data_IF_554923267495
#
_entry.id   IF_554923267495
#
_cell.length_a   1.000
_cell.length_b   1.000
_cell.length_c   1.000
_cell.angle_alpha   90.00
_cell.angle_beta   90.00
_cell.angle_gamma   90.00
#
_symmetry.space_group_name_H-M   'P 1'
#
loop_
_entity.id
_entity.type
_entity.pdbx_description
1 polymer ?
#
# COMPACT_ATOMS: atom_id res chain seq x y z
N UNK A 1 21.04 5.17 -45.32
CA UNK A 1 22.25 4.21 -44.99
C UNK A 1 22.94 4.98 -44.22
N UNK A 2 23.21 5.04 -42.78
CA UNK A 2 23.22 3.64 -41.95
C UNK A 2 22.11 3.76 -40.79
N UNK A 3 21.15 3.13 -40.52
CA UNK A 3 20.64 3.20 -39.14
C UNK A 3 21.63 2.74 -37.83
N UNK A 4 21.36 3.62 -36.95
CA UNK A 4 21.95 3.04 -35.91
C UNK A 4 20.97 2.56 -34.97
N UNK A 5 20.46 1.45 -34.70
CA UNK A 5 19.48 0.92 -33.49
C UNK A 5 20.61 0.39 -31.97
N UNK A 6 19.98 1.09 -30.88
CA UNK A 6 20.67 0.74 -29.83
C UNK A 6 20.14 1.46 -28.83
N UNK A 7 18.62 1.81 -28.41
CA UNK A 7 17.50 1.71 -27.43
C UNK A 7 16.46 0.93 -27.29
N UNK A 8 16.45 -0.76 -27.01
CA UNK A 8 15.13 -1.55 -27.14
C UNK A 8 16.36 -2.60 -25.60
N UNK A 9 17.11 -2.06 -25.21
CA UNK A 9 17.92 -3.17 -24.21
C UNK A 9 17.50 -2.69 -22.39
N UNK A 10 17.11 -1.63 -22.23
CA UNK A 10 17.18 -0.86 -20.56
C UNK A 10 16.12 -1.34 -20.07
N UNK A 11 14.85 -1.64 -20.83
CA UNK A 11 13.74 -1.28 -20.19
C UNK A 11 13.11 -2.80 -19.88
N UNK A 12 13.76 -3.80 -20.42
CA UNK A 12 13.07 -5.68 -20.10
C UNK A 12 13.73 -6.05 -18.57
N UNK A 13 14.36 -5.36 -18.08
CA UNK A 13 15.11 -5.88 -17.03
C UNK A 13 14.22 -5.44 -15.50
N UNK A 14 13.82 -4.89 -15.31
CA UNK A 14 12.44 -4.33 -14.32
C UNK A 14 11.75 -5.11 -14.23
N UNK A 15 10.78 -6.04 -14.76
CA UNK A 15 9.51 -6.93 -14.61
C UNK A 15 10.39 -8.30 -14.25
N UNK A 16 11.49 -8.89 -14.51
CA UNK A 16 11.93 -10.36 -14.52
C UNK A 16 12.61 -10.27 -12.75
N UNK A 17 12.70 -9.29 -11.90
CA UNK A 17 13.00 -9.61 -10.96
C UNK A 17 11.72 -9.45 -9.85
N UNK A 18 10.52 -9.33 -10.05
CA UNK A 18 8.90 -9.56 -9.12
C UNK A 18 8.36 -10.92 -9.55
N UNK A 19 8.42 -11.49 -10.76
CA UNK A 19 7.90 -12.36 -11.23
C UNK A 19 8.73 -13.74 -11.66
N UNK A 20 10.14 -14.08 -10.99
CA UNK A 20 11.13 -15.54 -10.62
C UNK A 20 10.98 -15.78 -9.75
N UNK A 21 9.95 -15.97 -8.91
CA UNK A 21 10.83 -17.40 -7.79
C UNK A 21 11.00 -16.64 -6.49
N UNK A 22 10.24 -16.21 -5.37
CA UNK A 22 10.57 -16.05 -3.76
C UNK A 22 10.25 -17.13 -3.91
N UNK A 23 10.97 -18.76 -4.07
CA UNK A 23 10.75 -19.64 -3.29
C UNK A 23 12.07 -20.10 -2.52
N UNK A 24 12.85 -18.86 -2.02
CA UNK A 24 13.79 -19.56 -0.99
C UNK A 24 14.34 -18.54 -0.29
N UNK A 25 14.17 -17.32 -0.61
CA UNK A 25 14.50 -15.79 -0.20
C UNK A 25 14.19 -15.42 1.33
N UNK A 26 14.74 -14.96 1.74
CA UNK A 26 14.19 -13.79 2.94
C UNK A 26 14.10 -12.51 2.48
N UNK A 27 12.52 -12.12 3.48
CA UNK A 27 12.00 -10.78 2.77
C UNK A 27 12.79 -9.85 3.83
N UNK A 28 14.06 -10.01 4.12
CA UNK A 28 14.58 -8.95 4.67
C UNK A 28 15.21 -7.77 3.48
N UNK A 29 14.86 -6.59 3.32
CA UNK A 29 16.00 -5.77 2.47
C UNK A 29 17.33 -5.49 2.75
N UNK A 30 17.71 -5.94 4.30
CA UNK A 30 19.11 -5.85 4.66
C UNK A 30 19.64 -7.23 5.41
N UNK A 31 20.63 -7.19 5.77
CA UNK A 31 21.23 -7.74 6.61
C UNK A 31 20.38 -7.53 8.43
N UNK A 32 20.45 -8.91 9.05
CA UNK A 32 19.85 -8.50 9.84
C UNK A 32 20.48 -8.14 11.35
N UNK A 33 19.42 -7.49 11.91
CA UNK A 33 20.04 -6.93 13.03
C UNK A 33 19.47 -7.23 14.84
N UNK A 34 20.40 -8.44 15.16
CA UNK A 34 20.05 -8.66 16.59
C UNK A 34 19.17 -7.95 17.30
N UNK A 35 19.23 -6.73 17.25
CA UNK A 35 18.84 -5.57 18.29
C UNK A 35 17.67 -5.11 17.80
N UNK A 36 16.99 -5.03 16.45
CA UNK A 36 15.88 -4.27 16.01
C UNK A 36 14.42 -4.92 17.16
N UNK A 37 13.75 -3.67 17.33
CA UNK A 37 12.63 -3.79 18.34
C UNK A 37 11.28 -3.50 17.15
N UNK A 38 11.83 -2.57 15.80
CA UNK A 38 10.39 -2.24 15.16
C UNK A 38 11.01 -2.88 13.79
N UNK A 39 9.68 -3.44 13.09
CA UNK A 39 10.15 -3.97 11.51
C UNK A 39 9.17 -3.09 10.89
N UNK A 40 10.11 -2.60 9.81
CA UNK A 40 9.15 -1.47 8.64
C UNK A 40 8.75 -2.32 7.16
N UNK A 41 7.57 -3.02 7.09
CA UNK A 41 7.25 -3.82 6.09
C UNK A 41 6.40 -2.38 4.95
N UNK A 42 7.69 -2.44 3.75
CA UNK A 42 7.47 -1.30 3.00
C UNK A 42 8.22 -2.13 1.55
N UNK A 43 8.39 -1.30 0.80
CA UNK A 43 9.22 -1.59 -0.70
C UNK A 43 10.47 -0.12 -0.35
N UNK A 44 11.70 -0.74 -0.48
CA UNK A 44 12.93 0.01 -0.40
C UNK A 44 13.79 -0.21 -1.78
N UNK A 45 12.93 -0.98 -2.85
CA UNK A 45 13.55 -0.76 -3.75
C UNK A 45 14.12 0.06 -4.41
N UNK A 46 14.93 0.38 -5.38
CA UNK A 46 15.33 1.94 -6.21
C UNK A 46 13.72 2.67 -7.06
N UNK A 47 14.03 4.18 -7.10
CA UNK A 47 12.81 4.32 -7.32
C UNK A 47 13.30 4.96 -9.05
N UNK A 48 12.66 5.17 -10.14
CA UNK A 48 13.42 5.31 -11.15
C UNK A 48 13.67 7.06 -11.25
N UNK A 49 13.26 8.14 -10.32
CA UNK A 49 13.92 9.31 -9.88
C UNK A 49 14.75 9.90 -8.96
N UNK A 50 15.34 8.56 -8.68
CA UNK A 50 16.98 8.98 -7.17
C UNK A 50 15.75 9.14 -6.56
N UNK A 51 14.32 9.43 -6.31
CA UNK A 51 13.98 10.12 -5.25
C UNK A 51 13.82 8.90 -4.05
N UNK A 52 13.70 9.06 -2.67
CA UNK A 52 13.81 8.18 -1.51
C UNK A 52 12.81 7.07 -1.79
N UNK A 53 12.86 6.11 -1.29
CA UNK A 53 11.86 4.84 -1.85
C UNK A 53 11.39 5.22 -0.76
N UNK A 54 9.83 4.56 -1.07
CA UNK A 54 8.74 4.81 -0.03
C UNK A 54 8.84 4.52 1.45
N UNK A 55 9.58 2.97 1.76
CA UNK A 55 9.76 2.51 2.97
C UNK A 55 11.08 2.98 3.33
N UNK A 56 12.07 3.97 2.85
CA UNK A 56 13.15 4.64 3.79
C UNK A 56 12.70 6.20 3.99
N UNK A 57 11.40 6.93 3.72
CA UNK A 57 10.71 7.69 4.07
C UNK A 57 9.83 7.23 5.74
N UNK A 58 8.74 6.02 5.36
CA UNK A 58 8.11 5.82 6.57
C UNK A 58 9.29 5.04 7.58
N UNK A 59 10.16 4.33 7.49
CA UNK A 59 11.56 3.95 8.32
C UNK A 59 11.59 5.86 9.62
N UNK A 60 12.12 6.38 8.51
CA UNK A 60 12.84 8.03 8.91
C UNK A 60 11.62 8.28 9.86
N UNK A 61 10.33 8.35 9.19
CA UNK A 61 9.37 8.89 10.60
C UNK A 61 9.46 7.74 11.70
N UNK A 62 9.46 6.20 11.46
CA UNK A 62 9.44 5.93 12.79
C UNK A 62 10.88 6.04 13.37
N UNK A 63 11.90 6.30 12.95
CA UNK A 63 13.59 6.74 13.74
C UNK A 63 13.35 8.08 14.28
N UNK A 64 12.59 8.96 13.93
CA UNK A 64 12.45 10.44 14.28
C UNK A 64 11.50 10.44 15.18
N UNK A 65 10.35 9.86 15.51
CA UNK A 65 9.25 10.18 16.58
C UNK A 65 9.72 8.96 18.07
N UNK A 66 10.39 7.79 17.14
CA UNK A 66 11.03 7.05 18.46
C UNK A 66 12.18 7.03 18.89
N UNK A 67 12.50 8.15 18.39
CA UNK A 67 14.28 8.25 18.85
C UNK A 67 15.27 6.57 18.23
N UNK A 68 14.87 6.22 17.50
CA UNK A 68 15.32 4.78 17.13
C UNK A 68 16.71 5.18 16.14
N UNK A 69 17.59 4.36 16.29
CA UNK A 69 18.87 3.84 15.80
C UNK A 69 18.35 2.75 14.44
N UNK A 70 19.60 3.01 13.64
CA UNK A 70 19.90 2.15 12.89
C UNK A 70 20.03 0.74 13.37
N UNK A 71 20.29 -0.03 14.16
CA UNK A 71 20.40 -0.94 14.88
C UNK A 71 18.77 -0.94 15.87
N UNK A 72 18.18 -0.33 15.78
CA UNK A 72 16.97 -0.71 16.52
C UNK A 72 15.57 -1.35 15.39
N UNK A 73 15.98 -1.00 13.74
CA UNK A 73 14.67 -0.61 12.84
C UNK A 73 15.09 -2.01 12.21
N UNK A 74 14.61 -2.99 11.47
CA UNK A 74 14.34 -3.91 10.49
C UNK A 74 13.81 -3.66 9.27
N UNK A 75 14.28 -3.49 8.13
CA UNK A 75 13.56 -3.54 7.15
C UNK A 75 13.16 -4.72 6.70
N UNK A 76 12.09 -4.80 5.97
CA UNK A 76 11.37 -6.20 5.12
C UNK A 76 10.81 -5.48 4.12
N UNK A 77 11.35 -5.96 3.19
CA UNK A 77 11.04 -5.83 1.32
C UNK A 77 9.58 -6.79 1.25
N UNK A 78 8.27 -5.55 1.34
CA UNK A 78 6.77 -6.15 1.01
C UNK A 78 6.70 -4.77 0.03
N UNK A 79 5.31 -5.47 -0.62
CA UNK A 79 4.48 -4.91 -1.41
C UNK A 79 3.91 -5.41 -2.96
N UNK A 80 3.74 -4.76 -3.38
CA UNK A 80 2.86 -5.49 -4.87
C UNK A 80 3.79 -4.81 -6.26
N UNK A 81 4.08 -5.88 -7.05
CA UNK A 81 4.52 -5.08 -8.14
C UNK A 81 3.72 -4.00 -8.93
N UNK A 82 4.34 -3.50 -10.19
CA UNK A 82 3.44 -2.65 -10.99
C UNK A 82 2.71 -3.28 -12.02
N UNK A 83 1.36 -3.45 -11.56
CA UNK A 83 0.13 -3.91 -11.63
C UNK A 83 -0.65 -3.98 -13.49
N UNK A 84 -0.18 -2.41 -13.82
CA UNK A 84 -0.91 -2.11 -15.30
C UNK A 84 -0.28 -2.70 -16.53
N UNK A 85 0.92 -3.12 -16.40
CA UNK A 85 1.92 -3.95 -17.75
C UNK A 85 1.22 -5.42 -18.69
N UNK A 86 1.22 -6.03 -17.24
CA UNK A 86 0.12 -7.47 -17.33
C UNK A 86 -1.14 -7.38 -17.72
N UNK A 87 -1.68 -6.35 -17.35
CA UNK A 87 -3.27 -6.78 -17.87
C UNK A 87 -3.43 -6.54 -19.03
N UNK A 88 -2.96 -5.63 -19.72
CA UNK A 88 -2.91 -4.92 -21.78
C UNK A 88 -2.45 -6.10 -22.10
N UNK A 89 -1.56 -6.92 -22.04
CA UNK A 89 -1.06 -7.93 -22.40
C UNK A 89 -2.08 -9.13 -22.18
N UNK A 90 -2.26 -9.35 -21.21
CA UNK A 90 -3.32 -10.31 -20.67
C UNK A 90 -4.73 -9.91 -21.65
N UNK A 91 -5.03 -9.39 -21.67
CA UNK A 91 -6.32 -8.61 -22.41
C UNK A 91 -6.08 -8.57 -23.53
N UNK A 92 -4.90 -8.56 -24.56
CA UNK A 92 -4.48 -8.65 -25.52
C UNK A 92 -4.15 -9.96 -26.62
N UNK A 93 -3.95 -11.18 -25.32
CA UNK A 93 -3.93 -12.10 -25.67
C UNK A 93 -5.09 -13.29 -25.52
N UNK A 94 -5.89 -12.22 -25.33
CA UNK A 94 -7.58 -13.03 -25.45
C UNK A 94 -7.51 -13.77 -24.04
N UNK A 95 -7.20 -13.35 -22.68
CA UNK A 95 -7.62 -13.63 -21.36
C UNK A 95 -8.67 -12.70 -20.74
N UNK A 96 -9.91 -13.67 -20.73
CA UNK A 96 -10.88 -13.36 -20.45
C UNK A 96 -11.11 -13.01 -18.92
N UNK A 97 -9.87 -13.89 -18.21
CA UNK A 97 -9.67 -13.72 -16.76
C UNK A 97 -9.07 -12.53 -16.49
N UNK A 98 -8.16 -11.35 -17.35
CA UNK A 98 -7.48 -10.78 -17.08
C UNK A 98 -7.91 -9.71 -15.78
N UNK A 99 -8.50 -8.98 -15.74
CA UNK A 99 -8.94 -8.40 -14.68
C UNK A 99 -8.78 -8.92 -13.28
N UNK A 100 -9.23 -10.30 -13.31
CA UNK A 100 -9.63 -11.36 -12.17
C UNK A 100 -7.88 -11.62 -11.73
N UNK A 101 -7.42 -12.16 -12.62
CA UNK A 101 -5.69 -12.23 -12.60
C UNK A 101 -4.80 -11.14 -11.79
N UNK A 102 -5.48 -9.99 -12.03
CA UNK A 102 -4.51 -8.21 -11.59
C UNK A 102 -5.08 -8.37 -10.45
N UNK A 103 -6.56 -8.22 -10.33
CA UNK A 103 -7.02 -8.60 -8.57
C UNK A 103 -6.47 -9.24 -7.25
N UNK A 104 -6.20 -10.62 -8.01
CA UNK A 104 -5.89 -11.56 -7.46
C UNK A 104 -4.68 -11.26 -7.03
N UNK A 105 -3.88 -11.19 -7.94
CA UNK A 105 -2.12 -10.81 -7.81
C UNK A 105 -1.72 -10.03 -7.15
N UNK A 106 -2.25 -8.97 -7.04
CA UNK A 106 -2.11 -7.76 -6.53
C UNK A 106 -2.48 -7.56 -4.63
N UNK A 107 -3.72 -8.61 -4.97
CA UNK A 107 -4.01 -8.88 -3.39
C UNK A 107 -3.28 -9.35 -2.82
N UNK A 108 -3.35 -11.11 -3.43
CA UNK A 108 -2.53 -12.22 -2.74
C UNK A 108 -1.15 -11.89 -2.97
N UNK A 109 -0.62 -11.38 -3.45
CA UNK A 109 0.92 -10.87 -3.64
C UNK A 109 1.19 -9.93 -2.43
N UNK A 110 0.25 -8.92 -2.17
CA UNK A 110 0.55 -8.30 -0.29
C UNK A 110 0.44 -9.47 0.56
N UNK A 111 -0.81 -9.72 0.75
CA UNK A 111 -1.33 -10.59 1.52
C UNK A 111 -0.12 -11.81 2.04
N UNK A 112 0.65 -12.42 0.77
CA UNK A 112 1.64 -13.58 1.08
C UNK A 112 3.23 -13.54 1.16
N UNK A 113 3.62 -11.68 1.48
CA UNK A 113 4.27 -11.21 1.05
C UNK A 113 4.51 -10.58 2.54
N UNK A 114 3.15 -10.21 3.13
CA UNK A 114 3.49 -9.40 4.57
C UNK A 114 3.37 -10.94 5.55
N UNK A 115 2.68 -12.30 5.09
CA UNK A 115 2.17 -13.05 5.97
C UNK A 115 3.84 -13.74 6.04
N UNK A 116 4.76 -13.88 4.83
CA UNK A 116 6.01 -14.53 4.70
C UNK A 116 6.88 -13.74 6.05
N UNK A 117 6.96 -12.14 5.93
CA UNK A 117 7.36 -11.45 6.31
C UNK A 117 7.28 -11.78 7.86
N UNK A 118 5.96 -11.72 8.56
CA UNK A 118 5.79 -12.37 9.92
C UNK A 118 5.99 -13.38 10.16
N UNK A 119 5.82 -14.26 9.66
CA UNK A 119 6.74 -16.22 9.61
C UNK A 119 7.78 -15.89 10.05
N UNK A 120 8.78 -15.20 9.12
CA UNK A 120 10.58 -15.00 9.39
C UNK A 120 10.58 -14.36 11.01
N UNK A 121 9.61 -13.32 11.26
CA UNK A 121 10.45 -12.79 12.26
C UNK A 121 9.66 -13.61 13.64
N UNK A 122 8.81 -14.47 13.24
CA UNK A 122 7.87 -15.53 14.39
C UNK A 122 8.73 -16.81 14.14
N UNK A 123 9.44 -17.50 13.11
CA UNK A 123 10.54 -18.42 13.36
C UNK A 123 11.92 -18.09 14.20
N UNK A 124 11.85 -17.03 13.86
CA UNK A 124 13.46 -16.26 14.73
C UNK A 124 13.17 -16.10 16.41
N UNK A 125 13.95 -17.35 17.00
CA UNK A 125 13.75 -17.36 18.20
C UNK A 125 14.68 -16.51 19.43
N UNK A 126 15.05 -15.32 18.71
CA UNK A 126 16.36 -14.55 18.93
C UNK A 126 15.29 -12.99 18.51
N UNK A 127 14.39 -13.33 17.81
CA UNK A 127 14.04 -11.84 17.21
C UNK A 127 13.20 -10.90 18.20
N UNK A 128 13.51 -9.62 18.45
CA UNK A 128 13.60 -8.45 19.66
C UNK A 128 12.11 -7.77 18.94
N UNK A 129 11.61 -8.39 17.64
CA UNK A 129 10.82 -7.25 17.51
C UNK A 129 9.35 -7.29 17.97
N UNK A 130 8.71 -6.13 18.22
CA UNK A 130 7.39 -6.26 18.87
C UNK A 130 6.86 -5.40 18.72
N UNK A 131 6.64 -4.37 17.50
CA UNK A 131 5.97 -3.26 16.69
C UNK A 131 6.19 -3.93 14.84
N UNK A 132 5.62 -4.10 13.96
CA UNK A 132 5.36 -3.96 12.57
C UNK A 132 4.86 -2.31 12.43
N UNK A 133 5.24 -2.17 11.52
CA UNK A 133 5.33 -0.90 10.81
C UNK A 133 4.57 -0.89 9.13
N UNK A 134 3.43 -0.79 9.26
CA UNK A 134 3.29 -1.09 7.63
C UNK A 134 2.27 -0.05 6.76
N UNK A 135 3.15 0.64 6.02
CA UNK A 135 2.45 1.86 5.49
C UNK A 135 1.85 1.40 4.32
N UNK A 136 2.16 0.19 3.32
CA UNK A 136 1.26 -0.54 1.88
C UNK A 136 0.25 -0.79 2.66
N UNK A 137 -0.78 -0.83 1.77
CA UNK A 137 -1.74 -1.34 1.56
C UNK A 137 -2.76 -1.70 0.17
N UNK A 138 -3.78 -2.84 0.05
CA UNK A 138 -3.90 -2.90 -0.76
C UNK A 138 -5.95 -2.89 -0.52
N UNK A 139 -6.88 -2.26 -1.36
CA UNK A 139 -8.04 -2.29 -1.39
C UNK A 139 -9.01 -2.47 -2.43
N UNK A 140 -9.99 -2.62 -3.04
CA UNK A 140 -10.63 -2.40 -3.74
C UNK A 140 -10.72 -1.14 -4.50
N UNK A 141 -10.84 -0.02 -3.76
CA UNK A 141 -10.58 1.78 -4.48
C UNK A 141 -8.96 1.63 -4.73
N UNK A 142 -8.13 1.09 -4.36
CA UNK A 142 -6.76 0.96 -5.12
C UNK A 142 -6.64 0.64 -6.28
N UNK A 143 -6.95 -0.44 -6.73
CA UNK A 143 -7.34 -1.32 -7.66
C UNK A 143 -8.09 -0.53 -8.56
N UNK A 144 -9.30 -0.36 -7.80
CA UNK A 144 -9.99 0.58 -9.25
C UNK A 144 -9.66 2.04 -9.76
N UNK A 145 -9.16 2.79 -8.41
CA UNK A 145 -8.20 4.10 -8.77
C UNK A 145 -7.32 3.94 -10.00
N UNK A 146 -5.98 2.64 -9.93
CA UNK A 146 -4.82 2.32 -10.93
C UNK A 146 -5.68 2.36 -12.14
N UNK A 147 -6.56 1.89 -12.41
CA UNK A 147 -7.49 1.34 -13.30
C UNK A 147 -8.11 2.61 -14.47
N UNK A 148 -8.69 3.14 -13.48
CA UNK A 148 -9.50 4.17 -13.69
C UNK A 148 -8.85 5.34 -14.07
N UNK A 149 -8.06 5.94 -12.78
CA UNK A 149 -6.87 6.78 -13.56
C UNK A 149 -6.31 6.83 -15.08
N UNK A 150 -6.01 5.72 -15.40
CA UNK A 150 -5.60 5.73 -16.46
C UNK A 150 -6.21 5.39 -17.92
N UNK A 151 -7.59 4.57 -17.44
CA UNK A 151 -8.52 5.14 -18.35
C UNK A 151 -9.39 6.35 -18.24
N UNK A 152 -9.63 7.06 -17.56
CA UNK A 152 -10.39 8.78 -17.52
C UNK A 152 -9.23 9.59 -17.56
N UNK A 153 -9.84 10.89 -18.11
CA UNK A 153 -8.99 12.19 -17.65
C UNK A 153 -8.83 12.24 -16.58
N UNK A 154 -7.45 13.10 -15.75
CA UNK A 154 -7.14 13.22 -14.54
C UNK A 154 -8.69 14.97 -14.49
N UNK A 155 -8.65 14.92 -13.18
CA UNK A 155 -9.12 16.27 -12.89
C UNK A 155 -7.74 17.33 -12.65
N UNK A 156 -8.20 18.82 -13.40
CA UNK A 156 -7.01 19.65 -13.33
C UNK A 156 -6.66 19.63 -12.06
N UNK A 157 -5.16 19.30 -11.90
CA UNK A 157 -4.10 20.08 -10.32
C UNK A 157 -3.57 21.40 -10.63
N UNK A 158 -3.31 22.01 -9.77
CA UNK A 158 -3.21 23.44 -9.56
C UNK A 158 -1.56 22.96 -10.32
N UNK A 159 -1.62 23.80 -11.46
CA UNK A 159 -0.01 24.10 -11.75
C UNK A 159 0.62 22.45 -12.43
N UNK A 160 -0.41 21.54 -12.61
CA UNK A 160 -0.61 20.62 -13.48
C UNK A 160 -1.28 20.71 -14.79
N UNK A 161 -0.70 19.97 -15.78
CA UNK A 161 -1.64 19.66 -17.04
C UNK A 161 -2.55 18.69 -17.02
N UNK A 162 -3.63 18.65 -17.48
CA UNK A 162 -4.44 17.50 -17.26
C UNK A 162 -3.65 16.30 -17.87
N UNK A 163 -4.23 15.38 -17.36
CA UNK A 163 -3.49 14.43 -17.74
C UNK A 163 -4.68 13.43 -19.09
N UNK A 164 -4.18 13.60 -20.25
CA UNK A 164 -5.23 12.91 -21.13
C UNK A 164 -5.25 11.21 -21.08
N UNK A 165 -6.73 10.96 -21.07
CA UNK A 165 -6.78 9.17 -21.32
C UNK A 165 -6.00 8.73 -21.70
N UNK A 166 -6.11 6.86 -21.52
CA UNK A 166 -5.31 6.32 -22.56
C UNK A 166 -6.50 5.76 -23.57
N UNK A 167 -6.83 5.98 -24.72
CA UNK A 167 -8.58 5.54 -25.63
C UNK A 167 -7.90 4.14 -25.46
N UNK A 168 -7.06 3.46 -25.73
CA UNK A 168 -6.39 2.18 -25.99
C UNK A 168 -6.97 1.27 -24.72
N UNK A 169 -6.39 2.35 -23.79
CA UNK A 169 -6.32 1.36 -22.62
C UNK A 169 -7.84 1.18 -21.91
N UNK A 170 -8.67 2.21 -22.17
CA UNK A 170 -9.73 2.65 -22.21
C UNK A 170 -10.69 1.58 -22.80
N UNK A 171 -10.74 1.32 -23.99
CA UNK A 171 -11.09 0.57 -24.53
C UNK A 171 -11.08 -0.89 -23.87
N UNK A 172 -10.01 -1.28 -23.46
CA UNK A 172 -9.81 -2.67 -23.58
C UNK A 172 -9.76 -2.42 -21.93
N UNK A 173 -10.33 -1.95 -21.43
CA UNK A 173 -11.07 -2.23 -19.66
C UNK A 173 -12.47 -2.01 -20.10
N UNK A 174 -13.03 -1.11 -20.76
CA UNK A 174 -14.26 -1.97 -21.03
C UNK A 174 -14.82 -3.12 -21.85
N UNK A 175 -13.81 -3.21 -22.97
CA UNK A 175 -14.01 -4.89 -23.37
C UNK A 175 -14.20 -5.53 -21.87
N UNK A 176 -13.19 -5.69 -21.14
CA UNK A 176 -13.06 -6.89 -20.28
C UNK A 176 -14.28 -6.81 -19.31
N UNK A 177 -15.11 -5.73 -19.17
CA UNK A 177 -16.11 -5.22 -18.31
C UNK A 177 -17.81 -5.61 -18.87
N UNK A 178 -17.05 -6.12 -20.49
CA UNK A 178 -18.54 -6.92 -21.02
C UNK A 178 -19.43 -5.52 -21.68
N UNK A 179 -18.80 -4.20 -21.35
CA UNK A 179 -19.36 -2.45 -21.90
C UNK A 179 -18.74 -2.45 -23.60
N UNK A 180 -19.49 -1.53 -24.39
CA UNK A 180 -19.26 -0.76 -25.63
C UNK A 180 -17.95 0.14 -25.21
N UNK A 181 -17.23 0.51 -26.52
CA UNK A 181 -16.20 1.55 -25.96
C UNK A 181 -16.53 2.78 -25.93
N UNK A 182 -17.42 3.09 -26.16
CA UNK A 182 -18.05 4.35 -25.96
C UNK A 182 -19.21 4.49 -25.09
N UNK A 183 -18.47 3.55 -23.83
CA UNK A 183 -19.48 3.84 -22.47
C UNK A 183 -19.09 5.05 -21.87
N UNK A 184 -20.33 5.59 -20.97
CA UNK A 184 -20.00 6.87 -20.05
C UNK A 184 -19.22 6.40 -18.79
N UNK A 185 -18.12 7.67 -18.76
CA UNK A 185 -17.07 7.78 -16.97
C UNK A 185 -17.83 6.95 -15.96
N UNK A 186 -19.14 7.39 -16.06
CA UNK A 186 -19.94 6.90 -14.53
C UNK A 186 -20.13 5.50 -14.40
N UNK A 187 -20.88 4.85 -15.99
CA UNK A 187 -20.74 3.50 -16.14
C UNK A 187 -19.53 2.57 -16.25
N UNK A 188 -18.41 3.12 -16.71
CA UNK A 188 -17.22 2.52 -16.33
C UNK A 188 -16.76 2.45 -15.29
N UNK A 189 -17.04 3.79 -14.58
CA UNK A 189 -16.86 3.37 -13.13
C UNK A 189 -17.04 2.66 -12.12
N UNK A 190 -18.72 2.77 -12.53
CA UNK A 190 -19.31 1.62 -11.69
C UNK A 190 -19.31 -0.02 -11.99
N UNK A 191 -19.61 -0.10 -13.10
CA UNK A 191 -19.07 -1.43 -13.74
C UNK A 191 -17.73 -1.91 -13.03
N UNK A 192 -16.33 -0.89 -12.94
CA UNK A 192 -15.12 -1.24 -12.05
C UNK A 192 -14.87 -2.07 -10.90
N UNK A 193 -15.76 -0.80 -10.43
CA UNK A 193 -16.23 -0.88 -8.52
C UNK A 193 -16.47 -2.06 -8.35
N UNK A 194 -17.82 -2.76 -8.52
CA UNK A 194 -18.73 -3.69 -8.45
C UNK A 194 -18.14 -4.66 -8.86
N UNK A 195 -17.07 -4.92 -10.20
CA UNK A 195 -16.26 -6.23 -10.32
C UNK A 195 -15.27 -6.25 -9.55
N UNK A 196 -14.53 -5.55 -9.65
CA UNK A 196 -13.43 -5.30 -8.54
C UNK A 196 -13.88 -5.75 -7.22
N UNK A 197 -14.65 -5.21 -6.76
CA UNK A 197 -14.88 -5.77 -5.44
C UNK A 197 -16.23 -7.15 -4.96
N UNK A 198 -16.62 -7.27 -6.45
CA UNK A 198 -16.75 -8.91 -6.07
C UNK A 198 -16.19 -10.11 -6.34
N UNK A 199 -14.79 -9.73 -7.10
CA UNK A 199 -13.90 -10.31 -7.12
C UNK A 199 -13.16 -10.99 -5.79
N UNK A 200 -12.69 -9.40 -4.85
CA UNK A 200 -12.28 -9.79 -3.36
C UNK A 200 -13.24 -10.24 -2.91
N UNK A 201 -14.70 -10.37 -2.96
CA UNK A 201 -15.59 -10.97 -2.44
C UNK A 201 -16.13 -12.45 -2.55
N UNK A 202 -15.51 -12.55 -3.94
CA UNK A 202 -15.77 -14.33 -3.98
C UNK A 202 -14.87 -14.92 -4.76
N UNK A 203 -13.46 -14.18 -4.80
CA UNK A 203 -11.98 -14.81 -5.50
C UNK A 203 -11.75 -16.00 -3.95
N UNK A 204 -11.47 -17.34 -4.39
CA UNK A 204 -10.75 -18.55 -3.11
C UNK A 204 -9.72 -18.05 -2.96
N UNK A 205 -8.87 -17.74 -3.91
CA UNK A 205 -7.36 -17.40 -4.24
C UNK A 205 -6.90 -16.37 -3.18
N UNK A 206 -7.92 -15.06 -2.90
CA UNK A 206 -7.60 -14.18 -1.89
C UNK A 206 -8.21 -14.04 -0.60
N UNK A 207 -9.55 -15.42 -0.67
CA UNK A 207 -9.36 -15.90 0.58
C UNK A 207 -8.83 -16.96 1.79
N UNK A 208 -7.90 -17.44 0.72
CA UNK A 208 -7.32 -18.50 0.85
C UNK A 208 -6.10 -17.68 1.79
N UNK A 209 -5.48 -16.57 0.70
CA UNK A 209 -4.12 -15.81 1.19
C UNK A 209 -4.85 -14.93 2.64
N UNK A 210 -5.77 -14.49 2.69
CA UNK A 210 -6.34 -13.65 3.81
C UNK A 210 -6.71 -14.90 4.84
N UNK A 211 -7.07 -15.98 4.91
CA UNK A 211 -7.26 -17.24 5.76
C UNK A 211 -5.27 -17.33 6.42
N UNK A 212 -5.19 -17.47 5.67
CA UNK A 212 -2.97 -17.35 5.86
C UNK A 212 -2.78 -16.45 6.87
N UNK A 213 -2.92 -14.93 6.44
CA UNK A 213 -2.61 -13.86 6.65
C UNK A 213 -3.20 -13.61 8.39
N UNK A 214 -4.40 -13.70 8.20
CA UNK A 214 -5.01 -13.42 9.83
C UNK A 214 -4.90 -14.77 10.74
N UNK A 215 -4.53 -15.82 10.24
CA UNK A 215 -3.71 -16.63 10.98
C UNK A 215 -2.58 -16.28 11.90
N UNK A 216 -1.39 -15.45 10.74
CA UNK A 216 0.00 -15.59 11.09
C UNK A 216 -0.10 -14.02 11.75
N UNK A 217 -1.53 -13.50 11.26
CA UNK A 217 -1.58 -11.51 12.23
C UNK A 217 -1.49 -11.97 14.03
N UNK A 218 -2.86 -13.10 14.38
CA UNK A 218 -3.06 -13.77 15.16
C UNK A 218 -1.88 -14.50 15.87
N UNK A 219 -0.96 -14.99 15.53
CA UNK A 219 0.24 -15.85 16.19
C UNK A 219 1.00 -14.34 16.21
N UNK A 220 1.39 -13.01 15.80
CA UNK A 220 2.12 -12.41 15.62
C UNK A 220 1.82 -11.43 17.09
N UNK A 221 0.05 -11.49 17.04
CA UNK A 221 -0.45 -10.62 18.21
C UNK A 221 0.02 -11.27 19.43
N UNK A 222 -0.54 -12.85 19.50
CA UNK A 222 -0.30 -13.50 20.91
C UNK A 222 1.02 -13.34 21.05
N UNK A 223 2.17 -13.73 20.11
CA UNK A 223 3.71 -13.46 20.56
C UNK A 223 3.72 -11.96 21.22
N UNK A 224 2.79 -10.96 21.02
CA UNK A 224 3.14 -9.58 21.68
C UNK A 224 3.54 -8.81 20.78
N UNK A 225 3.40 -8.74 19.68
CA UNK A 225 4.11 -7.81 17.93
C UNK A 225 2.27 -7.40 17.86
N UNK A 226 2.97 -6.11 18.01
CA UNK A 226 1.80 -5.11 17.51
C UNK A 226 1.78 -4.77 16.11
N UNK A 227 0.76 -4.94 15.40
CA UNK A 227 0.59 -4.58 13.67
C UNK A 227 0.09 -3.38 13.49
N UNK A 228 0.48 -2.55 12.89
CA UNK A 228 0.35 -0.91 12.70
C UNK A 228 0.10 -0.93 11.20
N UNK A 229 -1.39 -0.54 10.88
CA UNK A 229 -1.19 -0.37 9.04
C UNK A 229 -1.74 0.98 8.53
N UNK A 230 -1.60 1.61 7.51
CA UNK A 230 -2.21 2.45 7.19
C UNK A 230 -3.83 2.21 6.72
N UNK A 231 -4.72 3.59 6.54
CA UNK A 231 -5.73 3.45 6.48
C UNK A 231 -6.28 3.58 4.90
N UNK A 232 -4.70 3.94 4.45
CA UNK A 232 -4.97 4.49 2.62
C UNK A 232 -5.21 5.91 2.45
N UNK A 233 -5.12 5.92 1.46
CA UNK A 233 -4.80 7.87 0.59
C UNK A 233 -5.89 7.45 -0.14
N UNK A 234 -7.45 7.31 -0.31
CA UNK A 234 -8.33 7.43 -1.33
C UNK A 234 -9.58 8.42 -0.89
N UNK A 235 -9.59 9.65 -0.54
CA UNK A 235 -10.29 10.31 -0.27
C UNK A 235 -10.41 11.54 -1.52
N UNK A 236 -9.80 11.85 -2.38
CA UNK A 236 -9.26 12.94 -3.90
C UNK A 236 -10.46 11.25 -4.96
N UNK A 237 -10.09 10.02 -4.57
CA UNK A 237 -11.18 9.25 -5.56
C UNK A 237 -12.37 9.34 -5.12
N UNK A 238 -12.51 9.10 -4.17
CA UNK A 238 -13.84 8.98 -3.10
C UNK A 238 -14.83 10.06 -3.89
N UNK A 239 -14.11 11.28 -3.15
CA UNK A 239 -15.19 12.65 -4.62
C UNK A 239 -15.25 12.19 -5.64
N UNK A 240 -14.39 11.86 -6.59
CA UNK A 240 -14.19 11.43 -8.09
C UNK A 240 -15.36 10.81 -8.46
N UNK A 241 -15.63 9.13 -7.24
CA UNK A 241 -16.66 8.70 -7.57
C UNK A 241 -17.90 8.76 -7.24
N UNK A 242 -17.96 9.65 -6.24
CA UNK A 242 -19.36 10.41 -5.94
C UNK A 242 -19.75 11.50 -6.44
N UNK A 243 -19.04 12.44 -7.24
CA UNK A 243 -19.41 13.28 -8.40
C UNK A 243 -20.12 12.64 -9.34
N UNK A 244 -19.48 11.54 -10.07
CA UNK A 244 -20.00 10.71 -11.19
C UNK A 244 -21.26 9.98 -10.55
N UNK A 245 -21.85 9.70 -9.99
CA UNK A 245 -23.06 8.98 -8.90
C UNK A 245 -22.39 7.42 -8.97
N UNK A 246 -20.92 7.36 -9.19
CA UNK A 246 -20.90 5.50 -8.53
C UNK A 246 -21.35 5.31 -6.86
N UNK A 247 -21.62 4.68 -6.73
CA UNK A 247 -22.40 3.93 -5.77
C UNK A 247 -21.49 2.88 -5.20
N UNK A 248 -20.72 2.77 -4.29
CA UNK A 248 -20.01 1.73 -3.60
C UNK A 248 -20.28 0.67 -2.12
N UNK A 249 -20.13 0.23 -1.78
CA UNK A 249 -20.30 -0.73 -0.29
C UNK A 249 -19.04 -0.54 0.49
N UNK A 250 -19.77 -0.55 1.75
CA UNK A 250 -18.83 0.09 3.26
C UNK A 250 -17.78 -0.47 3.00
N UNK A 251 -16.96 -1.10 2.97
CA UNK A 251 -15.72 -2.07 2.96
C UNK A 251 -15.02 -1.90 1.81
N UNK A 252 -15.57 -0.89 0.84
CA UNK A 252 -14.64 -0.56 -0.79
C UNK A 252 -13.23 0.12 -0.35
N UNK A 253 -12.95 0.84 0.78
CA UNK A 253 -11.94 1.32 0.89
C UNK A 253 -10.81 0.91 2.16
N UNK A 254 -11.76 -0.27 2.80
CA UNK A 254 -10.52 -1.34 3.80
C UNK A 254 -9.47 -1.72 3.48
N UNK A 255 -8.70 -1.74 3.71
CA UNK A 255 -7.22 -2.34 3.86
C UNK A 255 -7.59 -4.09 4.21
N UNK A 256 -7.19 -4.79 2.71
CA UNK A 256 -7.18 -6.46 3.36
C UNK A 256 -6.11 -7.00 4.32
N UNK A 257 -5.72 -5.85 4.86
CA UNK A 257 -4.80 -5.90 6.05
C UNK A 257 -5.46 -5.84 7.65
N UNK A 258 -6.83 -4.85 7.07
CA UNK A 258 -7.58 -5.03 8.44
C UNK A 258 -7.69 -6.04 9.09
N UNK A 259 -7.95 -6.40 10.22
CA UNK A 259 -8.64 -7.62 11.29
C UNK A 259 -8.22 -7.02 12.68
N UNK A 260 -8.71 -7.77 13.40
CA UNK A 260 -9.04 -7.90 15.04
C UNK A 260 -7.67 -7.67 15.24
N UNK A 261 -6.76 -8.09 14.68
CA UNK A 261 -4.96 -7.89 15.64
C UNK A 261 -4.17 -6.78 14.70
N UNK A 262 -4.76 -5.66 14.11
CA UNK A 262 -4.00 -4.47 13.43
C UNK A 262 -4.86 -3.46 14.08
N UNK A 263 -3.85 -2.37 14.15
CA UNK A 263 -4.07 -1.22 14.17
C UNK A 263 -4.27 -0.19 12.81
N UNK A 264 -5.85 -0.19 12.36
CA UNK A 264 -5.46 0.50 11.30
C UNK A 264 -5.65 2.38 11.43
N UNK A 265 -4.67 3.13 10.73
CA UNK A 265 -4.20 4.38 11.23
C UNK A 265 -4.46 5.70 10.06
N UNK A 266 -5.88 6.11 10.40
CA UNK A 266 -5.56 7.19 9.61
C UNK A 266 -4.66 8.53 9.83
N UNK A 267 -4.65 9.35 8.99
CA UNK A 267 -3.86 10.85 9.11
C UNK A 267 -4.93 12.22 9.18
N UNK A 268 -3.57 12.63 10.11
CA UNK A 268 -4.71 14.33 10.65
C UNK A 268 -3.65 15.48 9.71
N UNK A 269 -4.35 16.61 9.52
CA UNK A 269 -3.85 17.66 9.53
C UNK A 269 -4.21 18.35 10.76
N UNK A 270 -2.21 19.19 11.13
CA UNK A 270 -1.93 19.58 12.20
C UNK A 270 -2.72 21.23 12.15
N UNK A 271 -2.35 21.62 10.57
CA UNK A 271 -2.11 22.95 10.25
C UNK A 271 -0.81 23.64 10.60
N UNK A 272 0.10 22.93 10.67
CA UNK A 272 1.31 23.05 10.90
C UNK A 272 1.55 24.09 13.08
N UNK A 273 0.63 23.90 13.45
CA UNK A 273 0.25 24.54 14.71
C UNK A 273 0.72 23.71 16.11
N UNK A 274 1.28 23.99 17.14
CA UNK A 274 1.97 23.26 18.07
C UNK A 274 0.35 22.80 19.02
N UNK A 275 -1.11 22.83 18.64
CA UNK A 275 -2.31 22.41 19.54
C UNK A 275 -3.31 21.81 18.80
N UNK A 276 -3.77 21.00 19.31
CA UNK A 276 -4.88 19.76 18.38
C UNK A 276 -6.44 20.38 18.59
N UNK A 277 -6.06 21.86 18.53
CA UNK A 277 -7.04 22.72 18.31
C UNK A 277 -8.03 23.10 17.27
N UNK A 278 -6.80 22.97 16.18
CA UNK A 278 -7.76 23.22 14.83
C UNK A 278 -7.43 21.68 13.88
N UNK A 279 -6.52 20.96 14.32
CA UNK A 279 -6.35 19.95 13.96
C UNK A 279 -8.14 19.23 13.15
N UNK A 280 -7.96 18.58 11.83
CA UNK A 280 -8.59 18.13 11.29
C UNK A 280 -8.34 17.11 10.39
N UNK A 281 -9.53 15.94 10.05
CA UNK A 281 -8.70 14.85 9.11
C UNK A 281 -7.79 14.97 7.60
N UNK A 282 -7.17 14.52 7.12
CA UNK A 282 -6.51 14.85 5.98
C UNK A 282 -7.63 14.51 5.08
N UNK A 283 -7.69 15.29 4.25
CA UNK A 283 -8.85 15.25 2.54
C UNK A 283 -8.06 14.02 2.30
N UNK A 284 -7.36 13.06 1.97
CA UNK A 284 -6.80 11.97 1.37
C UNK A 284 -7.27 10.81 1.67
N UNK A 285 -7.47 10.81 3.31
CA UNK A 285 -8.34 9.90 4.21
C UNK A 285 -8.91 8.75 3.25
N UNK A 286 -9.13 7.58 2.76
CA UNK A 286 -9.75 6.56 2.30
C UNK A 286 -11.23 6.79 3.37
N UNK A 287 -12.29 7.17 2.73
CA UNK A 287 -13.16 6.66 3.75
C UNK A 287 -13.81 5.88 4.18
N UNK A 288 -14.69 5.68 5.49
CA UNK A 288 -14.84 4.37 6.03
C UNK A 288 -14.08 3.15 6.16
N UNK A 289 -12.50 3.62 5.83
CA UNK A 289 -11.29 2.04 5.72
C UNK A 289 -11.19 1.90 7.37
N UNK A 290 -12.18 1.79 7.99
CA UNK A 290 -11.84 1.45 9.37
C UNK A 290 -11.21 2.12 10.96
N UNK A 291 -10.56 3.16 10.19
CA UNK A 291 -9.71 3.93 10.93
C UNK A 291 -9.73 4.34 12.40
N UNK A 292 -8.79 3.04 13.31
CA UNK A 292 -9.03 3.10 14.93
C UNK A 292 -8.67 4.27 15.43
N UNK A 293 -7.22 4.98 15.17
CA UNK A 293 -7.17 6.04 15.89
C UNK A 293 -6.23 6.78 14.31
N UNK A 294 -5.74 8.40 14.92
CA UNK A 294 -5.30 8.86 13.51
C UNK A 294 -3.71 10.02 14.40
N UNK A 295 -2.89 10.15 13.28
CA UNK A 295 -1.65 11.01 13.72
C UNK A 295 -1.57 11.69 12.64
N UNK A 296 -0.78 12.57 12.92
CA UNK A 296 -0.05 13.47 11.84
C UNK A 296 0.38 12.95 10.67
N UNK A 297 0.04 13.59 9.18
CA UNK A 297 0.03 13.21 8.43
C UNK A 297 0.15 13.84 6.74
N UNK A 298 -0.06 14.98 7.82
CA UNK A 298 -0.52 16.14 6.38
C UNK A 298 1.08 17.18 6.36
N UNK A 299 1.66 17.56 5.50
CA UNK A 299 2.78 18.01 5.12
C UNK A 299 3.72 17.71 6.01
N UNK A 300 4.20 16.25 5.87
CA UNK A 300 5.19 15.82 6.91
C UNK A 300 6.51 15.99 6.77
N UNK A 301 7.65 16.39 6.87
CA UNK A 301 8.84 16.24 7.07
C UNK A 301 9.35 15.60 7.17
N UNK A 302 10.11 14.79 6.65
CA UNK A 302 10.86 13.32 7.12
C UNK A 302 12.18 13.23 6.74
N UNK A 303 13.41 12.88 7.48
CA UNK A 303 14.75 12.68 7.02
C UNK A 303 14.82 11.53 6.34
N UNK A 304 15.44 11.57 4.95
CA UNK A 304 16.37 10.94 4.47
C UNK A 304 17.11 9.88 4.73
N UNK A 305 17.46 8.77 4.69
CA UNK A 305 18.98 8.04 4.74
C UNK A 305 20.55 8.71 4.41
N UNK A 306 20.06 10.16 3.11
CA UNK A 306 21.11 10.39 2.75
C UNK A 306 21.21 12.27 3.58
N UNK A 307 20.20 12.59 4.89
CA UNK A 307 20.06 12.93 5.46
C UNK A 307 19.78 14.44 5.36
N UNK A 308 18.85 14.50 3.71
CA UNK A 308 18.12 15.17 3.16
C UNK A 308 16.53 15.29 4.10
N UNK A 309 15.71 16.42 3.69
CA UNK A 309 14.26 16.66 3.66
C UNK A 309 13.79 16.02 2.90
N UNK A 310 12.47 15.63 2.87
CA UNK A 310 11.44 15.59 2.36
C UNK A 310 10.17 15.83 2.79
N UNK A 311 9.36 16.26 2.27
CA UNK A 311 7.62 16.40 2.40
C UNK A 311 6.69 15.93 1.89
N UNK A 312 5.71 15.32 2.35
CA UNK A 312 4.98 14.51 1.20
C UNK A 312 3.31 14.32 2.67
N UNK A 313 2.65 13.65 2.44
CA UNK A 313 1.42 13.57 2.90
C UNK A 313 0.57 11.98 2.82
N UNK A 314 0.14 11.83 3.72
CA UNK A 314 -0.67 10.79 3.65
C UNK A 314 -0.39 9.59 4.72
N UNK A 315 -1.05 8.84 4.84
CA UNK A 315 -1.79 7.60 6.28
C UNK A 315 -0.21 6.90 6.06
N UNK A 316 0.12 6.61 5.10
CA UNK A 316 1.41 6.19 5.13
C UNK A 316 2.94 7.16 6.16
N UNK A 317 2.43 8.38 6.16
CA UNK A 317 3.19 8.59 7.14
C UNK A 317 2.81 8.94 8.57
N UNK A 318 1.57 8.47 8.77
CA UNK A 318 0.91 8.34 10.01
C UNK A 318 1.07 7.06 10.69
N UNK A 319 0.66 6.02 10.34
CA UNK A 319 1.14 4.52 10.86
C UNK A 319 2.36 4.49 11.30
N UNK A 320 3.62 5.04 10.71
CA UNK A 320 4.98 4.88 11.44
C UNK A 320 4.72 6.02 12.32
N UNK A 321 4.10 6.81 12.97
CA UNK A 321 4.44 7.74 14.09
C UNK A 321 3.70 6.57 15.59
N UNK A 322 2.59 5.90 14.78
CA UNK A 322 1.28 5.47 15.72
C UNK A 322 3.03 4.17 15.93
N UNK A 323 3.34 3.68 15.04
CA UNK A 323 4.14 2.31 15.30
C UNK A 323 5.24 3.00 16.07
N UNK A 324 5.97 3.57 15.92
CA UNK A 324 6.87 4.36 16.76
C UNK A 324 6.74 4.31 18.74
N UNK A 325 5.31 5.30 18.51
CA UNK A 325 4.64 5.91 19.62
C UNK A 325 4.32 4.06 20.51
N UNK A 326 3.95 3.11 19.83
CA UNK A 326 3.59 2.11 20.14
C UNK A 326 4.88 1.10 21.13
N UNK A 327 5.92 0.94 20.41
CA UNK A 327 6.95 -0.06 20.75
C UNK A 327 7.44 0.94 21.70
N UNK A 328 7.57 2.28 21.83
CA UNK A 328 8.07 3.03 22.61
C UNK A 328 6.71 2.58 24.37
N UNK A 329 5.87 2.22 24.40
CA UNK A 329 4.79 2.06 24.75
C UNK A 329 4.86 0.57 25.62
N UNK A 330 5.38 -0.72 24.72
CA UNK A 330 5.48 -1.76 25.13
C UNK A 330 7.18 -1.90 25.83
N UNK A 331 7.98 -1.16 25.55
CA UNK A 331 9.40 -0.60 25.81
C UNK A 331 9.66 -0.11 27.40
N UNK A 332 8.17 0.87 27.56
CA UNK A 332 8.09 1.00 29.00
C UNK A 332 7.52 0.02 30.07
N UNK A 333 6.21 -0.53 28.75
CA UNK A 333 4.95 -1.38 29.43
C UNK A 333 4.98 -3.01 28.81
N UNK A 334 6.47 -3.47 29.30
CA UNK A 334 6.55 -4.77 28.75
C UNK A 334 5.06 -6.14 29.34
N UNK A 335 4.33 -5.55 30.42
CA UNK A 335 3.54 -6.68 30.38
C UNK A 335 1.80 -6.31 29.81
N UNK A 336 2.09 -5.20 29.15
CA UNK A 336 1.07 -5.12 28.19
C UNK A 336 0.77 -5.86 27.16
N UNK A 337 -0.55 -6.64 26.70
CA UNK A 337 -0.82 -7.25 24.99
C UNK A 337 -0.84 -5.93 24.20
N UNK A 338 -0.88 -6.28 22.67
CA UNK A 338 -0.93 -5.21 21.76
C UNK A 338 -2.15 -4.94 21.80
N UNK A 339 -3.22 -5.44 22.20
CA UNK A 339 -4.73 -4.81 22.76
C UNK A 339 -4.67 -3.93 23.67
N UNK A 340 -3.76 -3.86 24.44
CA UNK A 340 -4.30 -2.97 25.81
C UNK A 340 -3.48 -1.54 25.83
#
# INVERSE_FOLDING_TARGET
>A
MESDSGEASAVNNLVQNFTQGQQSGSYLAEDKDENATVAVFDNFGPTPSRAPAHGELTEGVVAEVGGYGEEDIQRYEVGSGDMSQSFEQAVADGDEDALQTLVEDATTGLLDNTTGAMEEILNDENSKISTISQSQSVSPAQVSQALLERALPSEPKPGQPRREPDLEFRSTLAQSLGLQEDVSDQQLSQALADEVNNIFQTSDAIADSKQRYDEVSRQAADAGISHIVSSGNRGEFADTLESRGVEIEDDFYTSVLANDNTTVVGATDDHGTPTLADDTGFEGNSPGAGAEVSAPGTNREMTTLDGRTHTSSGTSYSAPEVAAITAQLQAAHPELTPQQ
#
